data_IF_619611092402
#
_entry.id   IF_619611092402
#
_cell.length_a   1.000
_cell.length_b   1.000
_cell.length_c   1.000
_cell.angle_alpha   90.00
_cell.angle_beta   90.00
_cell.angle_gamma   90.00
#
_symmetry.space_group_name_H-M   'P 1'
#
loop_
_entity.id
_entity.type
_entity.pdbx_description
1 polymer ?
#
# COMPACT_ATOMS: atom_id res chain seq x y z
N UNK A 1 16.90 -57.00 -39.57
CA UNK A 1 16.60 -58.58 -39.74
C UNK A 1 15.12 -58.60 -39.21
N UNK A 2 14.14 -59.00 -39.72
CA UNK A 2 12.83 -59.27 -39.78
C UNK A 2 12.03 -58.85 -38.69
N UNK A 3 10.89 -57.73 -38.66
CA UNK A 3 9.20 -58.07 -39.30
C UNK A 3 8.56 -58.97 -38.22
N UNK A 4 7.94 -57.88 -38.03
CA UNK A 4 6.12 -57.77 -38.20
C UNK A 4 5.60 -57.08 -37.62
N UNK A 5 4.40 -56.13 -38.26
CA UNK A 5 3.72 -56.73 -39.64
C UNK A 5 2.42 -56.70 -39.00
N UNK A 6 1.22 -56.16 -39.67
CA UNK A 6 -0.60 -55.99 -39.76
C UNK A 6 -1.13 -55.04 -39.33
N UNK A 7 -1.64 -53.96 -40.31
CA UNK A 7 -1.82 -53.70 -41.66
C UNK A 7 -4.03 -54.16 -41.73
N UNK A 8 -4.64 -53.33 -42.44
CA UNK A 8 -5.71 -52.87 -42.47
C UNK A 8 -5.95 -51.88 -43.30
N UNK A 9 -5.89 -51.97 -44.59
CA UNK A 9 -6.30 -51.06 -45.76
C UNK A 9 -7.42 -51.89 -46.68
N UNK A 10 -8.44 -51.21 -47.21
CA UNK A 10 -8.82 -51.42 -48.43
C UNK A 10 -9.68 -50.34 -49.35
N UNK A 11 -9.41 -49.08 -50.04
CA UNK A 11 -10.07 -49.39 -51.53
C UNK A 11 -11.29 -48.65 -51.78
N UNK A 12 -11.37 -47.96 -52.49
CA UNK A 12 -11.19 -47.58 -53.30
C UNK A 12 -12.75 -47.40 -54.79
N UNK A 13 -13.08 -45.78 -55.28
CA UNK A 13 -13.92 -46.44 -56.64
C UNK A 13 -14.28 -45.03 -57.17
N UNK A 14 -13.42 -44.87 -58.28
CA UNK A 14 -13.52 -43.92 -59.49
C UNK A 14 -14.97 -43.61 -59.91
N UNK A 15 -15.55 -42.48 -60.65
CA UNK A 15 -15.41 -42.19 -61.42
C UNK A 15 -16.18 -41.21 -62.05
N UNK A 16 -15.57 -40.26 -63.27
CA UNK A 16 -16.76 -40.03 -63.83
C UNK A 16 -17.03 -37.70 -63.52
N UNK A 17 -16.58 -37.22 -64.70
CA UNK A 17 -17.14 -36.00 -64.86
C UNK A 17 -18.07 -36.13 -66.40
N UNK A 18 -18.00 -35.10 -67.26
CA UNK A 18 -18.58 -33.74 -67.05
C UNK A 18 -19.39 -32.80 -67.28
N UNK A 19 -19.82 -31.57 -67.38
CA UNK A 19 -20.69 -30.71 -68.13
C UNK A 19 -20.52 -29.06 -67.82
N UNK A 20 -20.43 -28.12 -69.08
CA UNK A 20 -19.46 -27.00 -68.94
C UNK A 20 -21.37 -25.53 -68.92
N UNK A 21 -20.58 -24.89 -68.88
CA UNK A 21 -21.10 -23.40 -69.35
C UNK A 21 -20.65 -22.37 -68.25
N UNK A 22 -20.25 -21.47 -67.95
CA UNK A 22 -20.13 -20.40 -69.25
C UNK A 22 -20.20 -18.69 -68.95
N UNK A 23 -18.60 -18.27 -69.37
CA UNK A 23 -19.08 -16.75 -68.91
C UNK A 23 -17.90 -15.93 -67.65
N UNK A 24 -16.93 -15.45 -68.11
CA UNK A 24 -16.22 -14.18 -69.02
C UNK A 24 -17.10 -12.57 -68.47
N UNK A 25 -16.19 -11.90 -67.98
CA UNK A 25 -14.76 -11.30 -68.22
C UNK A 25 -13.96 -10.39 -67.47
N UNK A 26 -12.80 -10.28 -66.79
CA UNK A 26 -11.46 -9.00 -66.90
C UNK A 26 -11.72 -8.45 -64.76
N UNK A 27 -10.47 -8.18 -64.36
CA UNK A 27 -9.64 -7.83 -64.77
C UNK A 27 -8.47 -7.41 -63.76
N UNK A 28 -7.58 -7.51 -63.55
CA UNK A 28 -6.03 -7.89 -62.63
C UNK A 28 -5.99 -6.66 -61.86
N UNK A 29 -5.27 -7.25 -60.86
CA UNK A 29 -3.95 -6.35 -60.85
C UNK A 29 -4.37 -5.26 -59.26
N UNK A 30 -4.55 -5.02 -58.13
CA UNK A 30 -3.18 -4.46 -57.38
C UNK A 30 -3.57 -4.25 -55.92
N UNK A 31 -2.97 -4.89 -54.73
CA UNK A 31 -2.68 -4.80 -53.38
C UNK A 31 -2.88 -3.40 -52.74
N UNK A 32 -3.24 -3.35 -51.47
CA UNK A 32 -2.78 -2.61 -50.57
C UNK A 32 -2.78 -3.76 -48.96
N UNK A 33 -1.84 -4.12 -48.59
CA UNK A 33 -1.13 -4.26 -46.90
C UNK A 33 -1.76 -2.55 -46.22
N UNK A 34 -2.30 -3.44 -44.83
CA UNK A 34 -2.25 -2.98 -43.39
C UNK A 34 -2.45 -1.84 -42.81
N UNK A 35 -2.93 -3.06 -41.70
CA UNK A 35 -3.75 -1.82 -40.48
C UNK A 35 -4.32 -3.09 -39.80
N UNK A 36 -3.52 -3.86 -38.76
CA UNK A 36 -4.29 -4.53 -37.63
C UNK A 36 -3.50 -4.86 -36.77
N UNK A 37 -1.78 -5.12 -36.85
CA UNK A 37 -1.03 -6.01 -36.02
C UNK A 37 -0.40 -5.01 -35.32
N UNK A 38 -0.25 -3.65 -35.27
CA UNK A 38 0.87 -2.91 -34.45
C UNK A 38 0.34 -2.36 -33.11
N UNK A 39 -1.16 -1.86 -33.09
CA UNK A 39 -2.06 -1.75 -31.63
C UNK A 39 -1.98 -2.35 -30.46
N UNK A 40 -2.39 -3.79 -31.44
CA UNK A 40 -2.40 -4.82 -30.28
C UNK A 40 -0.69 -5.23 -29.49
N UNK A 41 0.19 -5.21 -30.97
CA UNK A 41 1.62 -5.44 -29.90
C UNK A 41 2.65 -4.17 -28.71
N UNK A 42 2.11 -3.07 -29.50
CA UNK A 42 2.39 -1.96 -28.57
C UNK A 42 1.83 -2.21 -26.90
N UNK A 43 0.22 -1.84 -27.05
CA UNK A 43 -0.70 -2.40 -25.95
C UNK A 43 0.09 -3.46 -25.30
N UNK A 44 -0.18 -5.21 -25.81
CA UNK A 44 0.57 -5.79 -25.32
C UNK A 44 2.31 -5.71 -24.61
N UNK A 45 3.13 -5.03 -25.21
CA UNK A 45 4.28 -4.34 -24.59
C UNK A 45 4.05 -3.56 -23.27
N UNK A 46 3.25 -2.51 -22.81
CA UNK A 46 3.15 -1.49 -22.45
C UNK A 46 2.80 -2.81 -21.45
N UNK A 47 1.73 -3.17 -20.79
CA UNK A 47 1.01 -4.42 -20.03
C UNK A 47 2.24 -4.58 -19.89
N UNK A 48 3.16 -5.28 -20.23
CA UNK A 48 4.44 -6.15 -19.72
C UNK A 48 5.22 -5.10 -18.97
N UNK A 49 5.47 -4.00 -19.37
CA UNK A 49 6.45 -3.46 -18.92
C UNK A 49 6.07 -2.95 -17.87
N UNK A 50 4.70 -2.51 -17.82
CA UNK A 50 4.19 -2.26 -16.37
C UNK A 50 3.90 -3.24 -15.40
N UNK A 51 3.75 -4.11 -15.77
CA UNK A 51 3.65 -5.16 -15.09
C UNK A 51 4.90 -6.02 -14.31
N UNK A 52 5.76 -5.55 -15.21
CA UNK A 52 7.48 -6.35 -14.31
C UNK A 52 7.64 -5.20 -14.00
N UNK A 53 7.02 -3.67 -14.03
CA UNK A 53 7.61 -2.54 -12.80
C UNK A 53 6.81 -2.05 -11.67
N UNK A 54 5.89 -2.82 -11.93
CA UNK A 54 5.01 -2.60 -10.63
C UNK A 54 4.74 -4.06 -9.50
N UNK A 55 5.34 -5.17 -10.34
CA UNK A 55 4.86 -6.27 -9.94
C UNK A 55 3.14 -6.66 -10.09
N UNK A 56 2.10 -5.78 -10.63
CA UNK A 56 1.09 -6.06 -10.88
C UNK A 56 0.60 -7.66 -11.62
N UNK A 57 -0.48 -8.52 -11.60
CA UNK A 57 -0.57 -9.44 -12.35
C UNK A 57 -0.87 -8.82 -13.75
N UNK A 58 0.10 -9.61 -14.83
CA UNK A 58 -1.14 -9.14 -16.30
C UNK A 58 -1.94 -8.51 -16.73
N UNK A 59 -2.78 -8.71 -16.13
CA UNK A 59 -4.34 -8.72 -16.31
C UNK A 59 -5.05 -6.86 -15.26
N UNK A 60 -4.11 -7.45 -14.16
CA UNK A 60 -4.52 -5.73 -13.11
C UNK A 60 -3.42 -4.63 -14.22
N UNK A 61 -2.43 -5.01 -14.82
CA UNK A 61 -1.73 -3.87 -15.39
C UNK A 61 -2.46 -3.56 -16.83
N UNK A 62 -3.34 -4.63 -17.50
CA UNK A 62 -4.10 -4.76 -18.55
C UNK A 62 -5.21 -3.81 -18.41
N UNK A 63 -6.24 -4.03 -17.20
CA UNK A 63 -7.20 -3.41 -16.33
C UNK A 63 -6.32 -2.05 -16.56
N UNK A 64 -5.45 -1.08 -15.72
CA UNK A 64 -5.41 -0.45 -15.25
C UNK A 64 -4.57 0.90 -16.80
N UNK A 65 -4.29 0.37 -18.03
CA UNK A 65 -3.94 0.85 -19.23
C UNK A 65 -5.21 0.84 -19.67
N UNK A 66 -6.25 0.22 -19.56
CA UNK A 66 -7.55 0.38 -20.01
C UNK A 66 -8.54 1.45 -19.61
N UNK A 67 -8.36 1.69 -18.49
CA UNK A 67 -8.91 2.92 -17.06
C UNK A 67 -8.71 4.17 -17.24
N UNK A 68 -7.44 4.29 -18.11
CA UNK A 68 -6.96 5.73 -18.71
C UNK A 68 -8.16 6.50 -19.03
N UNK A 69 -8.70 7.43 -18.54
CA UNK A 69 -9.72 8.17 -19.18
C UNK A 69 -8.78 9.17 -20.09
N UNK A 70 -9.83 9.41 -21.45
CA UNK A 70 -9.05 10.83 -21.98
C UNK A 70 -8.55 12.21 -21.66
N UNK A 71 -9.18 12.21 -20.23
CA UNK A 71 -8.80 13.30 -19.55
C UNK A 71 -8.64 13.11 -18.04
N UNK A 72 -7.60 13.43 -17.59
CA UNK A 72 -7.12 13.20 -16.03
C UNK A 72 -8.35 14.23 -15.36
N UNK A 73 -9.27 12.45 -14.43
CA UNK A 73 -10.01 13.35 -13.48
C UNK A 73 -9.77 13.44 -12.22
N UNK A 74 -10.00 14.58 -11.96
CA UNK A 74 -9.62 15.16 -10.18
C UNK A 74 -10.65 13.90 -9.56
N UNK A 75 -10.21 13.21 -8.57
CA UNK A 75 -10.61 12.38 -7.58
C UNK A 75 -10.38 12.70 -5.84
N UNK A 76 -11.60 13.01 -5.31
CA UNK A 76 -11.32 13.43 -3.55
C UNK A 76 -12.28 12.52 -3.25
N UNK A 77 -11.59 12.29 -1.45
CA UNK A 77 -12.40 11.63 -0.79
C UNK A 77 -11.58 12.07 0.83
N UNK A 78 -12.92 11.86 1.72
CA UNK A 78 -12.85 12.44 3.08
C UNK A 78 -12.17 11.46 3.91
N UNK A 79 -11.35 11.58 4.77
CA UNK A 79 -10.59 10.87 5.33
C UNK A 79 -10.39 11.22 6.41
N UNK A 80 -10.59 10.21 7.81
CA UNK A 80 -10.52 10.52 9.15
C UNK A 80 -9.03 10.13 9.59
N UNK A 81 -8.04 10.60 10.44
CA UNK A 81 -6.54 9.99 11.21
C UNK A 81 -7.47 9.58 12.54
N UNK A 82 -6.96 8.71 13.36
CA UNK A 82 -7.39 8.84 14.76
C UNK A 82 -6.17 8.87 15.63
N UNK A 83 -6.11 9.27 16.66
CA UNK A 83 -5.43 8.85 17.49
C UNK A 83 -5.90 8.19 19.15
N UNK A 84 -5.70 7.32 19.23
CA UNK A 84 -5.92 6.28 20.39
C UNK A 84 -4.88 6.11 22.11
N UNK A 85 -5.89 6.00 22.84
CA UNK A 85 -5.48 5.56 23.57
C UNK A 85 -4.25 4.30 23.73
N UNK A 86 -3.39 4.37 24.37
CA UNK A 86 -2.30 3.11 24.47
C UNK A 86 -2.41 2.20 24.95
N UNK A 87 -2.54 0.32 24.70
CA UNK A 87 -2.83 -0.75 25.43
C UNK A 87 -2.17 -1.16 25.28
N UNK A 88 -0.64 -1.94 25.99
CA UNK A 88 0.32 -2.65 26.13
C UNK A 88 0.39 -4.22 26.59
N UNK A 89 -0.41 -4.33 27.59
CA UNK A 89 -0.27 -5.86 28.15
C UNK A 89 -1.89 -6.94 27.83
N UNK A 90 -1.01 -7.80 26.44
CA UNK A 90 -2.13 -8.25 25.85
C UNK A 90 -2.73 -9.64 26.42
N UNK A 91 -2.66 -9.46 27.61
CA UNK A 91 -3.58 -10.69 28.93
C UNK A 91 -4.56 -9.55 29.68
N UNK A 92 -4.30 -8.64 29.53
CA UNK A 92 -5.68 -7.95 29.97
C UNK A 92 -6.87 -7.98 29.22
N UNK A 93 -7.85 -9.05 29.46
CA UNK A 93 -9.10 -9.09 28.61
C UNK A 93 -10.04 -7.77 29.06
N UNK A 94 -10.09 -7.25 29.77
CA UNK A 94 -10.98 -6.06 30.23
C UNK A 94 -10.47 -4.63 29.29
N UNK A 95 -8.97 -4.39 29.06
CA UNK A 95 -8.67 -3.39 28.64
C UNK A 95 -8.28 -3.93 26.80
N UNK A 96 -8.08 -5.00 26.39
CA UNK A 96 -8.39 -5.54 24.98
C UNK A 96 -9.81 -4.61 24.59
N UNK A 97 -10.84 -5.39 25.60
CA UNK A 97 -12.11 -4.90 24.94
C UNK A 97 -12.11 -3.30 25.11
N UNK A 98 -11.96 -2.74 25.90
CA UNK A 98 -12.02 -1.10 26.02
C UNK A 98 -11.22 -0.31 24.66
N UNK A 99 -9.76 -0.66 24.39
CA UNK A 99 -9.54 -0.24 23.15
C UNK A 99 -10.74 -0.93 21.93
N UNK A 100 -10.93 -1.65 21.95
CA UNK A 100 -11.82 -2.20 20.38
C UNK A 100 -13.11 -1.61 20.38
N UNK A 101 -13.87 -1.17 21.80
CA UNK A 101 -14.83 -0.21 21.61
C UNK A 101 -14.33 1.22 21.76
N UNK A 102 -13.18 1.82 21.92
CA UNK A 102 -13.01 3.05 21.60
C UNK A 102 -12.85 3.13 20.13
N UNK A 103 -11.80 2.54 19.52
CA UNK A 103 -11.89 2.42 17.92
C UNK A 103 -13.22 2.15 17.19
N UNK A 104 -14.31 1.50 17.93
CA UNK A 104 -15.46 1.85 17.45
C UNK A 104 -15.97 3.02 17.05
N UNK A 105 -16.34 3.75 18.54
CA UNK A 105 -16.41 5.15 19.08
C UNK A 105 -16.23 5.92 17.87
N UNK A 106 -14.87 5.87 17.63
CA UNK A 106 -13.88 6.76 16.79
C UNK A 106 -14.10 6.02 15.31
N UNK A 107 -14.55 5.72 15.17
CA UNK A 107 -15.28 4.99 13.47
C UNK A 107 -16.24 5.40 13.35
N UNK A 108 -17.67 5.72 14.73
CA UNK A 108 -18.88 6.33 14.66
C UNK A 108 -18.65 7.73 14.47
N UNK A 109 -17.75 8.38 15.08
CA UNK A 109 -17.22 10.07 14.85
C UNK A 109 -17.01 10.09 13.50
N UNK A 110 -15.86 8.96 12.94
CA UNK A 110 -15.37 9.85 11.73
C UNK A 110 -16.79 9.11 10.44
N UNK A 111 -17.66 8.76 11.11
CA UNK A 111 -18.60 8.21 10.10
C UNK A 111 -19.48 9.52 10.30
N UNK A 112 -19.94 9.94 11.22
CA UNK A 112 -21.01 11.28 11.44
C UNK A 112 -20.55 12.65 10.88
N UNK A 113 -18.74 12.19 10.80
CA UNK A 113 -18.11 13.71 9.78
C UNK A 113 -18.25 13.18 8.54
N UNK A 114 -18.80 12.19 7.64
CA UNK A 114 -18.61 12.11 6.81
C UNK A 114 -17.72 11.56 5.97
N UNK A 115 -16.72 11.17 6.62
CA UNK A 115 -15.43 10.15 6.09
C UNK A 115 -15.47 9.05 5.56
N UNK A 116 -14.86 8.70 4.31
CA UNK A 116 -15.49 7.41 4.07
C UNK A 116 -14.16 6.50 3.88
N UNK A 117 -12.81 7.01 4.74
CA UNK A 117 -11.95 6.04 5.11
C UNK A 117 -11.76 6.69 6.69
N UNK A 118 -10.84 5.51 7.85
CA UNK A 118 -10.56 6.18 9.17
C UNK A 118 -8.99 5.27 9.21
N UNK A 119 -8.19 5.96 9.53
CA UNK A 119 -7.14 5.34 9.28
C UNK A 119 -6.26 5.46 11.10
N UNK A 120 -6.19 4.08 11.66
CA UNK A 120 -5.25 4.31 13.19
C UNK A 120 -4.14 3.82 13.17
N UNK A 121 -3.91 3.79 14.78
CA UNK A 121 -1.65 3.86 15.07
C UNK A 121 -1.61 2.29 14.09
N UNK A 122 -0.32 2.37 15.08
CA UNK A 122 0.20 0.79 14.94
C UNK A 122 0.17 0.51 16.66
N UNK A 123 -0.59 -0.93 16.46
CA UNK A 123 -1.06 -1.69 17.33
C UNK A 123 -2.14 -0.92 17.82
N UNK A 124 -3.04 -0.88 17.31
CA UNK A 124 -4.20 0.20 18.19
C UNK A 124 -5.23 -0.93 18.58
N UNK A 125 -5.53 -1.90 18.14
CA UNK A 125 -5.87 -2.90 19.26
C UNK A 125 -5.05 -3.58 20.34
N UNK A 126 -3.58 -3.29 20.36
CA UNK A 126 -2.78 -3.64 21.37
C UNK A 126 -1.64 -3.42 20.87
N UNK A 127 -0.84 -2.85 21.55
CA UNK A 127 1.48 -2.88 21.73
C UNK A 127 1.59 -3.74 22.09
N UNK A 128 2.00 -4.43 22.59
CA UNK A 128 2.49 -5.74 23.26
C UNK A 128 3.88 -5.18 23.66
N UNK A 129 3.80 -4.88 24.97
CA UNK A 129 5.08 -4.36 25.68
C UNK A 129 5.97 -5.75 25.98
N UNK A 130 7.38 -4.92 25.27
CA UNK A 130 8.71 -5.91 24.87
C UNK A 130 8.73 -6.98 26.40
N UNK A 131 8.60 -6.17 27.73
CA UNK A 131 8.64 -6.41 28.74
C UNK A 131 7.96 -7.62 29.65
N UNK A 132 6.71 -7.48 29.09
CA UNK A 132 5.35 -7.98 29.57
C UNK A 132 5.27 -9.43 28.69
N UNK A 133 5.94 -9.75 27.67
CA UNK A 133 6.01 -10.72 26.94
C UNK A 133 7.35 -11.52 26.89
N UNK A 134 8.35 -10.83 27.82
CA UNK A 134 9.42 -11.25 27.79
C UNK A 134 9.48 -12.70 28.58
N UNK A 135 9.77 -14.10 27.95
CA UNK A 135 9.78 -14.98 28.38
C UNK A 135 10.72 -15.30 29.65
N UNK A 136 11.80 -14.91 29.09
CA UNK A 136 13.09 -13.93 30.71
C UNK A 136 12.46 -13.41 31.83
N UNK A 137 11.02 -12.93 31.90
CA UNK A 137 10.34 -11.99 32.99
C UNK A 137 10.79 -10.77 32.79
N UNK A 138 10.36 -9.83 33.23
CA UNK A 138 9.52 -8.41 33.42
C UNK A 138 10.91 -7.48 33.20
N UNK A 139 11.98 -7.85 34.11
CA UNK A 139 13.60 -7.66 33.89
C UNK A 139 14.51 -6.96 32.86
N UNK A 140 14.15 -7.92 32.19
CA UNK A 140 14.70 -8.46 31.01
C UNK A 140 13.99 -8.49 29.59
N UNK A 141 14.92 -8.31 28.51
CA UNK A 141 13.77 -8.25 27.08
C UNK A 141 14.90 -9.90 26.49
N UNK A 142 13.65 -10.68 26.51
CA UNK A 142 14.16 -11.50 25.91
C UNK A 142 13.05 -12.29 24.80
N UNK A 143 13.29 -13.33 24.48
CA UNK A 143 12.03 -13.73 23.23
C UNK A 143 10.68 -13.58 23.97
N UNK A 144 10.06 -12.95 23.23
CA UNK A 144 8.47 -12.98 23.37
C UNK A 144 7.55 -14.50 23.42
N UNK A 145 7.23 -15.10 24.77
CA UNK A 145 6.06 -15.56 24.97
C UNK A 145 4.59 -15.48 24.63
N UNK A 146 4.24 -15.56 23.25
CA UNK A 146 3.29 -15.49 22.78
C UNK A 146 2.05 -16.07 22.95
N UNK A 147 2.10 -16.95 24.16
CA UNK A 147 0.96 -17.81 24.32
C UNK A 147 0.40 -16.55 25.52
N UNK A 148 0.99 -15.80 26.00
CA UNK A 148 0.10 -15.00 26.70
C UNK A 148 -0.51 -14.11 26.70
N UNK A 149 -1.08 -13.79 24.58
CA UNK A 149 -1.90 -13.11 24.49
C UNK A 149 -2.74 -13.61 24.42
N UNK A 150 -4.11 -12.94 24.65
CA UNK A 150 -5.67 -13.67 24.39
C UNK A 150 -6.49 -13.36 22.95
N UNK A 151 -5.46 -14.49 22.38
CA UNK A 151 -5.51 -14.62 21.07
C UNK A 151 -7.64 -14.44 20.79
N UNK A 152 -8.35 -15.49 21.42
CA UNK A 152 -9.65 -14.89 21.31
C UNK A 152 -10.32 -13.61 21.21
N UNK A 153 -9.78 -13.72 22.43
CA UNK A 153 -10.74 -12.15 22.39
C UNK A 153 -10.30 -10.85 21.62
N UNK A 154 -8.65 -11.67 21.05
CA UNK A 154 -8.16 -10.02 20.26
C UNK A 154 -9.05 -10.59 18.72
N UNK A 155 -9.27 -11.30 18.53
CA UNK A 155 -10.09 -12.51 17.44
C UNK A 155 -11.27 -11.73 17.07
N UNK A 156 -12.18 -11.86 18.24
CA UNK A 156 -13.50 -11.32 18.80
C UNK A 156 -13.75 -9.72 18.17
N UNK A 157 -12.78 -8.79 18.72
CA UNK A 157 -12.50 -7.70 18.92
C UNK A 157 -11.96 -7.17 17.28
N UNK A 158 -11.13 -8.31 16.69
CA UNK A 158 -11.20 -7.61 15.32
C UNK A 158 -12.20 -8.16 14.19
N UNK A 159 -13.10 -8.92 14.59
CA UNK A 159 -14.49 -9.54 13.98
C UNK A 159 -15.73 -8.14 14.20
N UNK A 160 -16.05 -8.10 15.68
CA UNK A 160 -16.67 -6.52 15.29
C UNK A 160 -16.00 -5.19 15.24
N UNK A 161 -14.98 -4.85 14.90
CA UNK A 161 -14.47 -4.10 14.39
C UNK A 161 -14.82 -4.41 12.66
N UNK A 162 -14.63 -5.29 12.19
CA UNK A 162 -15.20 -5.65 10.68
C UNK A 162 -16.41 -5.67 10.40
N UNK A 163 -17.49 -6.15 11.17
CA UNK A 163 -18.79 -5.84 11.18
C UNK A 163 -19.60 -4.25 11.24
N UNK A 164 -18.44 -3.55 12.16
CA UNK A 164 -18.52 -2.06 12.49
C UNK A 164 -18.75 -1.45 11.39
N UNK A 165 -17.16 -2.08 10.78
CA UNK A 165 -17.16 -1.32 9.42
C UNK A 165 -18.32 -0.92 8.09
N UNK A 166 -18.75 -2.59 7.80
CA UNK A 166 -19.86 -2.72 7.60
C UNK A 166 -21.12 -2.17 7.59
N UNK A 167 -21.33 -1.87 8.39
CA UNK A 167 -22.27 -1.22 9.00
C UNK A 167 -22.10 0.79 8.92
N UNK A 168 -21.37 1.01 9.00
CA UNK A 168 -21.05 2.02 8.81
C UNK A 168 -20.99 2.27 7.34
N UNK A 169 -20.80 2.07 6.60
CA UNK A 169 -19.97 1.76 5.26
C UNK A 169 -18.68 2.34 5.29
N UNK A 170 -17.45 2.18 6.00
CA UNK A 170 -16.31 3.08 6.11
C UNK A 170 -15.17 1.92 5.92
N UNK A 171 -14.26 2.28 4.86
CA UNK A 171 -13.17 1.92 5.12
C UNK A 171 -11.87 1.98 6.22
N UNK A 172 -11.57 0.96 7.02
CA UNK A 172 -11.24 1.20 7.90
C UNK A 172 -9.80 0.39 8.35
N UNK A 173 -8.61 1.44 8.60
CA UNK A 173 -7.70 0.46 8.61
C UNK A 173 -6.69 0.89 10.13
N UNK A 174 -6.25 -0.32 10.68
CA UNK A 174 -5.81 -0.11 11.93
C UNK A 174 -5.15 -1.34 12.12
N UNK A 175 -3.76 -0.65 12.61
CA UNK A 175 -2.70 -1.41 13.56
C UNK A 175 -3.35 -3.01 14.82
N UNK A 176 -3.14 -3.94 14.48
CA UNK A 176 -2.60 -5.19 15.18
C UNK A 176 -1.51 -6.17 14.84
N UNK A 177 -1.82 -6.88 16.39
CA UNK A 177 -1.14 -8.47 15.94
C UNK A 177 -1.80 -9.27 15.08
N UNK A 178 -0.76 -9.49 13.84
CA UNK A 178 -1.17 -11.22 13.05
C UNK A 178 -0.64 -12.60 13.58
N UNK A 179 -1.55 -13.29 13.58
CA UNK A 179 -0.97 -14.34 14.78
C UNK A 179 -0.71 -15.33 13.37
N UNK A 180 1.12 -15.87 13.23
CA UNK A 180 1.28 -17.11 12.27
C UNK A 180 1.51 -18.12 12.98
N UNK A 181 1.28 -19.82 12.31
CA UNK A 181 1.07 -20.95 12.82
C UNK A 181 2.68 -21.28 13.50
N UNK A 182 2.55 -21.79 14.65
CA UNK A 182 4.23 -22.27 14.99
C UNK A 182 5.00 -22.65 14.29
N UNK A 183 6.43 -22.35 14.22
CA UNK A 183 7.10 -21.86 15.57
C UNK A 183 7.28 -20.54 15.01
N UNK A 184 6.37 -20.05 14.13
CA UNK A 184 6.29 -18.53 13.86
C UNK A 184 6.15 -17.26 14.72
N UNK A 185 6.58 -16.27 14.90
CA UNK A 185 6.26 -14.91 15.37
C UNK A 185 5.24 -14.59 14.47
N UNK A 186 4.64 -13.98 15.19
CA UNK A 186 3.48 -13.27 14.63
C UNK A 186 3.76 -11.88 13.89
N UNK A 187 3.21 -11.61 12.97
CA UNK A 187 3.65 -10.16 12.17
C UNK A 187 2.97 -8.75 13.34
N UNK A 188 3.23 -7.83 12.95
CA UNK A 188 3.08 -6.36 13.42
C UNK A 188 2.42 -5.85 11.93
N UNK A 189 1.55 -5.49 12.34
CA UNK A 189 0.28 -5.34 11.25
C UNK A 189 -0.48 -4.34 10.76
N UNK A 190 -1.29 -3.77 9.32
CA UNK A 190 -2.22 -3.17 9.38
C UNK A 190 -3.19 -4.18 8.47
N UNK A 191 -4.50 -3.79 9.47
CA UNK A 191 -5.51 -4.83 8.41
C UNK A 191 -6.12 -3.84 7.86
N UNK A 192 -6.69 -4.15 6.28
CA UNK A 192 -7.18 -3.02 5.70
C UNK A 192 -8.43 -3.55 5.31
N UNK A 193 -9.59 -3.09 5.86
CA UNK A 193 -11.26 -3.00 5.64
C UNK A 193 -12.04 -2.68 5.03
N UNK A 194 -12.54 -2.75 3.84
CA UNK A 194 -13.57 -2.34 3.20
C UNK A 194 -14.73 -1.73 3.67
N UNK A 195 -15.67 -0.84 3.16
CA UNK A 195 -17.08 -0.49 3.50
C UNK A 195 -17.68 -1.54 3.61
N UNK A 196 -17.52 -2.79 3.06
CA UNK A 196 -18.44 -4.48 3.15
C UNK A 196 -18.01 -5.25 4.41
N UNK A 197 -16.82 -4.47 4.70
CA UNK A 197 -16.65 -5.25 6.15
C UNK A 197 -16.00 -6.65 5.60
N UNK A 198 -14.90 -6.64 4.52
CA UNK A 198 -14.17 -7.12 3.80
C UNK A 198 -12.78 -7.06 4.42
N UNK A 199 -12.06 -8.04 4.30
CA UNK A 199 -10.34 -7.58 4.71
C UNK A 199 -10.03 -8.15 3.46
N UNK A 200 -9.69 -6.85 3.03
CA UNK A 200 -9.16 -6.35 1.17
C UNK A 200 -7.94 -7.35 1.02
N UNK A 201 -6.75 -6.68 2.18
CA UNK A 201 -5.57 -7.04 2.40
C UNK A 201 -4.91 -6.78 3.74
N UNK A 202 -3.80 -6.96 4.08
CA UNK A 202 -2.83 -7.11 4.87
C UNK A 202 -1.57 -6.61 5.06
N UNK A 203 -0.98 -5.49 5.23
CA UNK A 203 0.16 -4.73 5.64
C UNK A 203 1.18 -5.78 6.79
N UNK A 204 2.09 -5.90 6.46
CA UNK A 204 3.27 -6.16 7.80
C UNK A 204 4.37 -5.60 7.59
N UNK A 205 4.63 -5.04 8.70
CA UNK A 205 5.87 -4.31 8.63
C UNK A 205 7.21 -4.90 8.26
N UNK A 206 7.91 -4.00 7.37
CA UNK A 206 8.84 -4.56 7.03
C UNK A 206 10.46 -4.56 7.22
N UNK A 207 10.47 -3.33 7.84
CA UNK A 207 11.94 -2.78 8.37
C UNK A 207 11.20 -2.99 10.01
N UNK A 208 11.37 -3.77 10.87
CA UNK A 208 11.48 -4.11 12.44
C UNK A 208 12.80 -3.12 13.26
N UNK A 209 12.19 -2.70 14.19
CA UNK A 209 13.57 -2.51 15.25
C UNK A 209 14.10 -3.19 15.49
N UNK A 210 15.44 -3.21 16.10
CA UNK A 210 16.03 -4.09 16.53
C UNK A 210 15.74 -5.08 17.57
N UNK A 211 14.87 -4.25 18.52
CA UNK A 211 14.10 -5.46 19.90
C UNK A 211 13.23 -6.36 19.15
N UNK A 212 12.21 -5.25 17.89
CA UNK A 212 10.72 -5.70 17.02
C UNK A 212 11.57 -7.30 16.43
N UNK A 213 12.68 -7.19 15.81
CA UNK A 213 13.38 -8.23 15.00
C UNK A 213 13.72 -9.66 15.68
N UNK A 214 14.72 -9.08 16.69
CA UNK A 214 15.55 -10.09 17.94
C UNK A 214 14.42 -10.82 18.69
N UNK A 215 13.13 -10.47 18.97
CA UNK A 215 12.40 -11.28 20.17
C UNK A 215 10.39 -10.83 19.59
N UNK A 216 10.31 -9.86 19.02
CA UNK A 216 8.90 -10.01 18.86
C UNK A 216 8.05 -10.23 17.85
N UNK A 217 8.47 -10.01 16.47
CA UNK A 217 7.84 -10.33 15.20
C UNK A 217 8.59 -10.68 14.35
N UNK A 218 8.21 -11.45 13.16
CA UNK A 218 8.55 -11.54 11.63
C UNK A 218 8.43 -10.91 10.90
N UNK A 219 9.33 -10.36 10.11
CA UNK A 219 8.87 -9.35 9.31
C UNK A 219 8.33 -9.25 8.09
N UNK A 220 7.58 -8.72 7.81
CA UNK A 220 7.01 -8.27 6.58
C UNK A 220 7.70 -8.59 5.00
N UNK A 221 7.28 -8.34 3.86
CA UNK A 221 8.33 -8.29 2.78
C UNK A 221 7.67 -7.34 1.56
N UNK A 222 6.45 -7.13 1.16
CA UNK A 222 6.08 -6.45 0.19
C UNK A 222 5.59 -5.10 0.57
N UNK A 223 5.27 -4.04 -0.44
CA UNK A 223 4.44 -2.70 -0.14
C UNK A 223 3.03 -3.46 -0.31
N UNK A 224 2.14 -2.68 0.93
CA UNK A 224 0.30 -2.95 -0.28
C UNK A 224 -0.03 -1.55 -0.51
N UNK A 225 -0.56 -1.75 -1.73
CA UNK A 225 -1.64 -0.68 -1.90
C UNK A 225 -2.84 -1.15 -2.03
N UNK A 226 -3.81 -0.28 -2.38
CA UNK A 226 -5.07 -0.53 -2.46
C UNK A 226 -5.88 0.73 -2.58
N UNK A 227 -7.05 0.70 -3.50
CA UNK A 227 -7.59 2.01 -4.13
C UNK A 227 -9.30 2.01 -3.21
N UNK A 228 -9.32 3.24 -2.84
CA UNK A 228 -10.40 3.56 -2.63
C UNK A 228 -11.03 5.08 -3.48
N UNK A 229 -12.69 5.34 -3.70
CA UNK A 229 -13.03 6.10 -4.63
C UNK A 229 -12.40 6.69 -5.84
N UNK A 230 -11.31 6.04 -6.27
CA UNK A 230 -10.57 6.44 -7.12
C UNK A 230 -9.47 6.18 -7.08
N UNK A 231 -9.22 6.81 -5.20
CA UNK A 231 -7.35 7.13 -5.15
C UNK A 231 -6.62 5.77 -4.08
N UNK A 232 -5.07 5.85 -4.30
CA UNK A 232 -4.63 4.79 -4.08
C UNK A 232 -4.09 4.99 -3.40
N UNK A 233 -3.91 4.07 -2.42
CA UNK A 233 -3.32 4.47 -0.59
C UNK A 233 -2.41 3.22 -0.67
N UNK A 234 -1.05 3.48 0.18
CA UNK A 234 0.07 2.89 0.55
C UNK A 234 -0.24 2.61 2.19
N UNK A 235 0.49 1.62 2.43
CA UNK A 235 0.41 1.10 4.07
C UNK A 235 2.31 1.46 4.54
N UNK A 236 2.67 2.36 5.63
CA UNK A 236 3.77 2.36 6.46
C UNK A 236 3.73 1.95 7.59
N UNK A 237 4.88 1.65 8.60
CA UNK A 237 4.52 1.68 9.81
C UNK A 237 5.61 2.12 10.68
N UNK A 238 6.11 2.07 11.69
CA UNK A 238 6.89 2.41 12.61
C UNK A 238 8.32 2.78 12.50
N UNK A 239 9.46 2.29 12.31
CA UNK A 239 10.31 3.00 11.65
C UNK A 239 10.57 3.18 10.26
N UNK A 240 9.80 2.82 9.90
CA UNK A 240 9.86 3.06 8.06
C UNK A 240 9.87 4.25 7.73
N UNK A 241 8.84 5.49 8.63
CA UNK A 241 8.91 6.76 7.95
C UNK A 241 10.45 7.19 8.21
N UNK A 242 11.28 6.77 8.76
CA UNK A 242 12.58 7.03 8.61
C UNK A 242 13.68 7.09 7.16
N UNK A 243 13.11 6.20 6.54
CA UNK A 243 13.68 5.29 5.28
C UNK A 243 12.98 6.00 3.73
N UNK A 244 13.70 7.20 3.49
CA UNK A 244 12.95 7.26 2.24
C UNK A 244 12.96 6.82 0.62
N UNK A 245 13.49 5.12 0.86
CA UNK A 245 13.21 4.43 -0.15
C UNK A 245 11.73 3.99 0.17
N UNK A 246 11.03 3.97 1.29
CA UNK A 246 9.92 3.15 0.98
C UNK A 246 9.09 4.04 0.77
N UNK A 247 9.19 5.32 0.47
CA UNK A 247 7.83 6.41 0.46
C UNK A 247 8.49 6.99 -1.09
N UNK A 248 9.64 6.41 -1.45
CA UNK A 248 10.11 6.54 -2.96
C UNK A 248 9.47 4.83 -3.96
N UNK A 249 9.35 3.85 -3.23
CA UNK A 249 9.07 3.10 -4.15
C UNK A 249 7.21 3.37 -4.00
N UNK A 250 6.31 3.84 -2.49
CA UNK A 250 5.14 4.18 -2.86
C UNK A 250 5.10 4.98 -3.87
N UNK A 251 5.71 5.85 -4.00
CA UNK A 251 5.69 7.13 -5.44
C UNK A 251 5.67 6.47 -6.61
N UNK A 252 6.31 5.19 -6.73
CA UNK A 252 6.84 4.71 -8.13
C UNK A 252 5.42 3.48 -8.43
N UNK A 253 4.71 3.36 -7.17
CA UNK A 253 3.37 2.82 -7.13
C UNK A 253 1.76 3.22 -7.65
N UNK A 254 2.53 4.80 -7.82
CA UNK A 254 1.02 5.53 -8.03
C UNK A 254 0.39 6.07 -6.52
N UNK A 255 0.75 5.65 -5.60
CA UNK A 255 0.02 6.03 -4.53
C UNK A 255 -0.27 7.91 -4.57
N UNK A 256 -1.75 7.78 -3.66
CA UNK A 256 -2.14 9.28 -3.83
C UNK A 256 -1.61 9.67 -1.87
N UNK A 257 -2.00 8.50 -1.27
CA UNK A 257 -1.55 8.84 0.31
C UNK A 257 -1.20 7.54 0.74
N UNK A 258 0.19 7.70 1.79
CA UNK A 258 0.75 6.87 2.56
C UNK A 258 -0.30 7.02 3.59
N UNK A 259 -0.76 5.93 4.27
CA UNK A 259 -1.22 5.30 5.87
C UNK A 259 -0.09 5.27 6.62
N UNK A 260 0.06 5.97 7.43
CA UNK A 260 1.82 5.70 8.30
C UNK A 260 1.24 5.80 9.83
N UNK A 261 1.41 4.45 10.02
CA UNK A 261 0.97 4.19 11.35
C UNK A 261 2.04 4.10 12.70
N UNK A 262 2.36 4.53 13.71
CA UNK A 262 3.06 4.64 14.68
C UNK A 262 2.62 4.27 16.27
N UNK A 263 3.61 3.67 17.04
CA UNK A 263 3.09 3.79 18.72
C UNK A 263 3.77 5.04 19.31
N UNK A 264 4.64 5.89 18.19
CA UNK A 264 5.29 6.89 18.98
C UNK A 264 6.65 6.96 19.30
N UNK A 265 6.95 7.35 19.70
CA UNK A 265 8.22 7.98 20.30
C UNK A 265 8.09 7.90 22.31
N UNK A 266 8.92 7.42 22.83
CA UNK A 266 8.36 7.50 24.57
C UNK A 266 9.02 9.22 24.60
N UNK A 267 7.54 9.15 25.99
CA UNK A 267 7.02 10.97 25.74
C UNK A 267 8.72 10.95 27.20
N UNK A 268 9.37 10.29 27.11
CA UNK A 268 10.53 10.52 28.21
C UNK A 268 11.64 11.21 26.94
N UNK A 269 11.81 11.23 25.45
CA UNK A 269 12.78 11.40 24.75
C UNK A 269 11.73 12.27 23.25
N UNK A 270 10.86 13.44 23.91
CA UNK A 270 9.90 13.93 22.66
C UNK A 270 10.96 14.08 21.35
N UNK A 271 10.65 13.65 20.14
CA UNK A 271 11.92 14.03 19.05
C UNK A 271 10.29 14.08 18.13
N UNK A 272 10.24 15.57 17.31
CA UNK A 272 9.64 16.19 16.09
C UNK A 272 10.32 15.26 14.91
N UNK A 273 11.06 14.18 14.84
CA UNK A 273 11.44 14.02 13.63
C UNK A 273 10.37 13.17 12.95
N UNK A 274 9.82 12.19 13.53
CA UNK A 274 8.26 11.64 12.90
C UNK A 274 7.47 12.65 11.97
N UNK A 275 7.37 13.74 12.55
CA UNK A 275 6.46 14.96 12.18
C UNK A 275 7.28 15.41 10.68
N UNK A 276 8.71 15.72 10.96
CA UNK A 276 8.96 16.99 10.17
C UNK A 276 9.39 15.17 8.92
N UNK A 277 10.09 14.49 9.51
CA UNK A 277 9.90 13.35 8.02
C UNK A 277 8.59 12.98 7.09
N UNK A 278 7.45 12.53 8.09
CA UNK A 278 6.21 12.84 7.51
C UNK A 278 5.93 14.10 6.31
N UNK A 279 6.11 15.07 6.79
CA UNK A 279 6.25 16.55 5.96
C UNK A 279 6.93 16.11 4.76
N UNK A 280 8.43 15.75 5.05
CA UNK A 280 9.27 15.76 3.75
C UNK A 280 9.44 14.94 3.11
N UNK A 281 8.70 13.52 3.38
CA UNK A 281 8.35 12.57 2.56
C UNK A 281 6.91 13.15 1.30
N UNK A 282 6.07 13.86 2.31
CA UNK A 282 4.79 14.01 1.17
C UNK A 282 5.09 15.10 0.77
N UNK A 283 6.22 16.15 1.11
CA UNK A 283 6.72 17.32 -0.32
C UNK A 283 8.04 16.84 -1.19
N UNK A 284 8.10 15.54 -1.02
CA UNK A 284 9.46 15.08 -1.41
C UNK A 284 8.78 13.93 -2.77
N UNK A 285 7.86 13.26 -2.50
CA UNK A 285 7.31 12.67 -3.34
C UNK A 285 5.34 13.65 -3.95
N UNK A 286 5.08 14.53 -3.83
CA UNK A 286 4.31 15.27 -3.93
C UNK A 286 2.35 14.00 -3.85
N UNK A 287 2.56 13.73 -2.49
CA UNK A 287 1.49 12.82 -2.56
C UNK A 287 0.89 13.04 -0.84
N UNK A 288 -0.45 12.61 -0.37
CA UNK A 288 -0.64 13.30 1.14
C UNK A 288 0.01 11.45 1.66
N UNK A 289 0.13 12.38 3.31
CA UNK A 289 0.38 10.81 4.40
C UNK A 289 -0.54 11.57 5.52
N UNK A 290 -1.31 10.70 5.65
CA UNK A 290 -1.87 10.22 7.55
C UNK A 290 -0.78 9.31 8.20
N UNK A 291 -0.36 10.83 9.15
CA UNK A 291 0.44 10.04 10.48
C UNK A 291 -0.96 9.74 11.01
N UNK A 292 -0.61 8.46 12.08
CA UNK A 292 -1.76 7.96 13.08
C UNK A 292 -0.60 7.66 14.20
N UNK A 293 -0.70 8.06 15.25
CA UNK A 293 -0.04 7.54 16.56
C UNK A 293 -1.19 7.72 18.31
N UNK A 294 -0.45 7.28 18.76
CA UNK A 294 -1.75 6.93 20.02
C UNK A 294 -1.38 8.28 20.71
N UNK A 295 -2.68 8.36 21.48
CA UNK A 295 -2.69 9.87 22.09
C UNK A 295 -2.64 10.44 23.20
N UNK A 296 -0.72 9.61 23.81
CA UNK A 296 -0.13 10.41 25.22
C UNK A 296 1.03 10.50 24.06
N UNK A 297 1.47 10.46 23.02
CA UNK A 297 2.48 10.95 21.69
C UNK A 297 1.84 12.56 21.09
N UNK A 298 0.10 13.15 21.41
CA UNK A 298 -0.06 13.96 21.08
C UNK A 298 0.29 15.02 21.50
N UNK A 299 0.96 14.90 22.82
CA UNK A 299 1.49 16.40 23.07
C UNK A 299 2.31 17.06 22.68
N UNK A 300 3.37 16.33 22.04
CA UNK A 300 4.63 16.76 21.02
C UNK A 300 3.89 16.86 19.72
N UNK A 301 3.13 15.61 19.02
CA UNK A 301 3.39 15.32 17.58
C UNK A 301 1.79 14.41 17.99
N UNK A 302 1.01 15.61 17.54
CA UNK A 302 -0.64 14.91 17.37
C UNK A 302 -0.75 14.15 15.93
N UNK A 303 -2.15 13.06 16.17
CA UNK A 303 -1.99 12.71 14.50
C UNK A 303 -2.27 13.29 13.73
N UNK A 304 -2.16 13.52 12.54
CA UNK A 304 -2.32 14.41 11.32
C UNK A 304 -2.58 14.17 9.82
N UNK A 305 -2.97 14.47 9.30
CA UNK A 305 -3.06 15.23 7.40
C UNK A 305 -2.19 15.61 6.69
N UNK A 306 -0.95 15.41 6.81
CA UNK A 306 -0.15 15.95 5.76
C UNK A 306 -0.04 16.39 4.11
N UNK A 307 -0.08 17.20 3.79
CA UNK A 307 -0.27 17.97 2.32
C UNK A 307 0.56 17.44 1.10
N UNK A 308 0.77 17.33 0.18
CA UNK A 308 1.74 17.29 -0.85
C UNK A 308 2.60 18.25 -1.06
N UNK A 309 2.47 19.61 -0.30
CA UNK A 309 3.08 20.75 -0.39
C UNK A 309 4.18 21.10 0.97
N UNK A 310 4.09 19.82 1.68
CA UNK A 310 4.44 19.28 3.27
C UNK A 310 3.95 19.91 4.35
N UNK A 311 2.52 20.59 4.35
CA UNK A 311 2.44 21.27 5.55
C UNK A 311 1.11 20.63 6.24
N UNK A 312 1.09 20.65 7.05
CA UNK A 312 -0.30 19.75 8.00
C UNK A 312 -1.71 20.35 7.43
N UNK A 313 -2.46 19.68 6.57
CA UNK A 313 -3.83 19.91 6.35
C UNK A 313 -4.96 19.97 7.29
N UNK A 314 -4.88 18.96 8.50
CA UNK A 314 -5.59 18.72 9.66
C UNK A 314 -4.70 18.01 10.63
N UNK A 315 -4.69 18.12 11.90
CA UNK A 315 -4.14 17.68 13.12
C UNK A 315 -5.18 17.73 13.97
N UNK A 316 -5.59 16.43 14.93
CA UNK A 316 -5.95 16.18 15.68
C UNK A 316 -5.49 16.95 17.34
N UNK A 317 -6.11 17.22 18.84
CA UNK A 317 -5.56 17.65 19.61
C UNK A 317 -4.40 17.46 20.32
N UNK A 318 -3.64 18.55 20.62
CA UNK A 318 -2.36 17.81 21.58
C UNK A 318 -2.85 17.89 22.87
N UNK A 319 -4.24 16.91 23.51
CA UNK A 319 -4.74 17.09 25.09
C UNK A 319 -3.67 15.88 25.58
N UNK A 320 -3.51 14.85 24.82
CA UNK A 320 -3.03 13.35 25.45
C UNK A 320 -4.66 12.61 25.40
N UNK A 321 -5.50 12.25 24.48
CA UNK A 321 -6.26 12.07 24.65
C UNK A 321 -7.04 11.54 23.20
N UNK A 322 -7.69 10.56 23.33
CA UNK A 322 -8.21 9.72 21.63
C UNK A 322 -9.10 10.71 21.12
N UNK A 323 -8.58 10.97 19.96
CA UNK A 323 -9.54 12.13 18.78
C UNK A 323 -9.48 11.78 16.88
N UNK A 324 -10.08 11.92 16.66
CA UNK A 324 -10.01 12.69 15.16
C UNK A 324 -9.70 13.39 14.16
N UNK A 325 -9.06 13.63 13.56
CA UNK A 325 -9.24 14.50 12.24
C UNK A 325 -9.16 14.40 11.10
N UNK A 326 -10.02 15.40 10.01
CA UNK A 326 -10.51 14.81 9.31
C UNK A 326 -10.08 15.90 8.44
N UNK A 327 -10.50 15.68 7.19
CA UNK A 327 -9.84 16.27 5.50
C UNK A 327 -10.33 15.82 4.23
N UNK A 328 -10.75 16.76 3.72
CA UNK A 328 -10.47 16.32 2.48
C UNK A 328 -9.29 15.81 1.49
N UNK A 329 -9.13 14.87 0.82
CA UNK A 329 -8.25 14.40 0.03
C UNK A 329 -7.90 14.35 -1.35
N UNK A 330 -7.10 14.76 -2.13
CA UNK A 330 -7.58 14.90 -3.50
C UNK A 330 -6.22 14.64 -4.68
N UNK A 331 -6.11 13.55 -5.73
CA UNK A 331 -5.54 13.52 -6.67
C UNK A 331 -4.98 14.62 -7.06
N UNK A 332 -4.08 14.83 -7.52
CA UNK A 332 -3.43 16.19 -8.98
C UNK A 332 -2.82 15.80 -9.76
N UNK A 333 -4.43 15.14 -10.90
CA UNK A 333 -2.95 14.38 -12.08
C UNK A 333 -2.61 15.12 -12.87
N UNK A 334 -2.57 16.43 -13.14
CA UNK A 334 -2.14 17.80 -13.90
C UNK A 334 -0.73 18.31 -13.06
N UNK A 335 -0.70 17.99 -11.92
CA UNK A 335 1.00 18.45 -11.39
C UNK A 335 2.33 17.99 -11.94
N UNK A 336 3.06 18.46 -12.75
CA UNK A 336 4.09 18.05 -13.29
C UNK A 336 5.14 17.66 -12.28
N UNK A 337 4.94 17.58 -10.58
CA UNK A 337 5.84 17.52 -10.04
C UNK A 337 6.69 16.16 -10.32
N UNK A 338 5.61 14.99 -9.81
CA UNK A 338 5.92 13.37 -9.87
C UNK A 338 6.70 13.60 -11.18
N UNK A 339 5.94 13.52 -12.37
CA UNK A 339 6.70 13.58 -13.83
C UNK A 339 7.98 13.79 -13.93
N UNK A 340 8.31 15.51 -13.62
CA UNK A 340 9.55 15.93 -13.21
C UNK A 340 10.57 15.25 -12.30
N UNK A 341 10.40 14.68 -11.28
CA UNK A 341 11.33 14.25 -10.30
C UNK A 341 11.29 13.03 -11.00
N UNK A 342 10.57 11.75 -11.56
CA UNK A 342 10.74 10.62 -12.09
C UNK A 342 11.81 11.07 -12.87
N UNK A 343 11.53 11.94 -13.80
CA UNK A 343 12.55 12.28 -15.28
C UNK A 343 14.13 12.77 -14.20
N UNK A 344 13.81 13.54 -13.16
CA UNK A 344 14.88 13.93 -12.90
C UNK A 344 16.17 13.13 -12.37
N UNK A 345 15.43 12.32 -11.79
CA UNK A 345 15.86 10.95 -10.84
C UNK A 345 16.49 9.33 -11.86
N UNK A 346 15.92 9.93 -13.19
CA UNK A 346 16.40 8.75 -14.20
C UNK A 346 17.82 9.56 -14.70
N UNK A 347 18.26 9.26 -16.16
CA UNK A 347 19.80 9.89 -16.55
C UNK A 347 19.65 11.27 -17.32
N UNK A 348 18.70 11.93 -16.99
CA UNK A 348 18.24 13.03 -17.45
C UNK A 348 19.16 14.03 -17.28
N UNK A 349 20.47 13.85 -16.43
CA UNK A 349 21.31 14.92 -16.17
C UNK A 349 22.89 14.30 -16.97
N UNK A 350 22.70 12.86 -17.08
CA UNK A 350 24.51 12.61 -17.96
C UNK A 350 24.52 13.36 -19.30
N UNK A 351 23.78 13.63 -20.35
CA UNK A 351 24.31 14.20 -21.40
C UNK A 351 24.24 15.66 -21.13
N UNK A 352 24.34 16.53 -19.98
CA UNK A 352 24.32 17.60 -19.03
C UNK A 352 25.56 17.87 -18.84
N UNK A 353 26.32 17.00 -18.50
CA UNK A 353 27.27 16.62 -17.26
C UNK A 353 28.17 17.62 -18.22
N UNK A 354 29.24 18.22 -17.61
CA UNK A 354 30.31 18.77 -18.49
C UNK A 354 31.84 18.12 -17.91
N UNK A 355 32.39 17.18 -18.72
CA UNK A 355 33.58 16.58 -18.40
C UNK A 355 34.43 17.37 -18.82
N UNK A 356 35.82 17.33 -18.35
CA UNK A 356 37.30 17.83 -18.80
C UNK A 356 37.70 19.02 -18.37
N UNK A 357 36.87 19.67 -18.74
CA UNK A 357 36.69 21.59 -17.98
C UNK A 357 37.22 21.62 -16.58
N UNK A 358 38.59 22.59 -16.70
CA UNK A 358 39.41 22.42 -15.23
C UNK A 358 38.72 23.00 -14.35
N UNK A 359 37.47 23.98 -14.60
CA UNK A 359 36.65 25.28 -13.98
C UNK A 359 35.60 24.29 -13.45
N UNK A 360 35.07 23.51 -14.13
CA UNK A 360 33.88 22.10 -13.57
C UNK A 360 34.68 21.45 -12.20
N UNK A 361 36.07 21.11 -13.15
CA UNK A 361 36.37 19.67 -12.55
C UNK A 361 37.34 20.22 -11.05
N UNK A 362 38.12 21.21 -11.68
CA UNK A 362 38.56 21.70 -10.45
C UNK A 362 38.05 23.01 -8.99
N UNK A 363 37.49 22.02 -8.20
CA UNK A 363 36.57 22.60 -7.33
C UNK A 363 37.12 23.90 -5.98
N UNK A 364 38.70 24.39 -6.62
CA UNK A 364 39.14 25.38 -5.60
C UNK A 364 39.04 26.71 -6.42
N UNK A 365 38.75 26.80 -7.48
CA UNK A 365 38.88 28.38 -8.00
C UNK A 365 37.12 28.57 -8.16
N UNK A 366 37.33 30.43 -8.16
CA UNK A 366 36.06 30.77 -8.44
C UNK A 366 35.49 31.06 -9.94
#
# INVERSE_FOLDING_TARGET
MVLNGGKGTFVSGRCLGPIVSGGLLGNCVRDVKGLTMTQNGNLKRFVRARAAKTGESYTAALQHIRQLPDKPVIRSIRIAVAQTSVFNDPRDISALRASGAEMRRLMEEAHKTGARLIHFPEGATCSPNKRIMSENGPREIGPSDWTRCEWSVLRQELEATRKFARELKLWTIFGSVHQLTSPHRPHNSLYVISDRGELVTRYDERLLSNTKISFMYSPGKNPVTFEVDGLRFGCSMGMELHYPEIFTEYERHDVDCVLFSTTGETPSTPSLAFAAEALGHAASNSYWISLSAHAPQSVTVPSGIAAPDGQWAVRCPTSGEAAIAVTTIRNDPESPARPWRRNARADLYTPHQIDGDPRSDGRKLF
#
